data_IF_850872551076
#
_entry.id   IF_850872551076
#
_cell.length_a   1.000
_cell.length_b   1.000
_cell.length_c   1.000
_cell.angle_alpha   90.00
_cell.angle_beta   90.00
_cell.angle_gamma   90.00
#
_symmetry.space_group_name_H-M   'P 1'
#
loop_
_entity.id
_entity.type
_entity.pdbx_description
1 polymer ?
#
# COMPACT_ATOMS: atom_id res chain seq x y z
N UNK A 1 -14.30 -58.18 25.46
CA UNK A 1 -14.07 -57.69 24.40
C UNK A 1 -15.10 -56.35 24.50
N UNK A 2 -14.14 -55.40 24.38
CA UNK A 2 -13.99 -53.90 23.66
C UNK A 2 -13.23 -53.61 22.52
N UNK A 3 -13.87 -53.50 21.17
CA UNK A 3 -12.91 -53.45 20.05
C UNK A 3 -12.52 -52.29 20.23
N UNK A 4 -11.24 -51.85 19.24
CA UNK A 4 -10.61 -50.18 18.97
C UNK A 4 -11.46 -49.70 17.77
N UNK A 5 -11.98 -48.30 18.59
CA UNK A 5 -12.46 -47.58 18.04
C UNK A 5 -11.38 -46.98 16.73
N UNK A 6 -11.70 -47.10 15.58
CA UNK A 6 -10.37 -46.19 14.36
C UNK A 6 -10.95 -44.63 14.60
N UNK A 7 -9.47 -43.98 15.18
CA UNK A 7 -9.36 -42.53 14.80
C UNK A 7 -9.31 -41.87 13.19
N UNK A 8 -10.60 -41.54 12.82
CA UNK A 8 -10.94 -40.49 11.46
C UNK A 8 -10.29 -39.38 11.73
N UNK A 9 -9.02 -38.93 10.48
CA UNK A 9 -8.48 -37.70 10.66
C UNK A 9 -9.27 -36.47 10.17
N UNK A 10 -9.75 -35.49 10.97
CA UNK A 10 -10.33 -34.39 10.83
C UNK A 10 -9.72 -33.40 9.39
N UNK A 11 -10.62 -33.21 8.51
CA UNK A 11 -9.98 -32.61 7.29
C UNK A 11 -9.24 -30.97 7.59
N UNK A 12 -7.86 -31.33 6.82
CA UNK A 12 -7.57 -29.71 6.64
C UNK A 12 -8.43 -28.89 5.26
N UNK A 13 -8.77 -27.76 6.48
CA UNK A 13 -9.32 -26.87 6.12
C UNK A 13 -8.09 -26.22 5.04
N UNK A 14 -8.42 -26.00 3.72
CA UNK A 14 -7.80 -25.48 2.34
C UNK A 14 -8.20 -23.58 2.66
N UNK A 15 -7.48 -22.85 3.04
CA UNK A 15 -7.99 -21.52 2.88
C UNK A 15 -7.81 -20.95 1.69
N UNK A 16 -7.70 -21.23 0.62
CA UNK A 16 -8.06 -21.09 -1.09
C UNK A 16 -8.99 -21.76 -1.55
N UNK A 17 -10.21 -20.94 -1.54
CA UNK A 17 -11.71 -20.52 -2.57
C UNK A 17 -12.42 -19.97 -1.60
N UNK A 18 -12.53 -18.90 -1.85
CA UNK A 18 -13.39 -17.59 -1.98
C UNK A 18 -13.67 -16.90 -3.70
N UNK A 19 -14.89 -18.35 -3.97
CA UNK A 19 -15.78 -17.16 -5.32
C UNK A 19 -16.26 -16.07 -4.84
N UNK A 20 -16.33 -15.21 -4.86
CA UNK A 20 -16.98 -13.53 -4.95
C UNK A 20 -18.22 -13.53 -5.92
N UNK A 21 -19.38 -13.91 -5.36
CA UNK A 21 -20.50 -12.93 -5.96
C UNK A 21 -19.96 -11.32 -7.16
N UNK A 22 -20.46 -11.70 -8.63
CA UNK A 22 -20.30 -10.17 -9.26
C UNK A 22 -21.51 -9.36 -8.65
N UNK A 23 -20.84 -9.07 -7.80
CA UNK A 23 -22.05 -7.51 -7.08
C UNK A 23 -21.63 -6.31 -7.57
N UNK A 24 -21.33 -6.34 -8.84
CA UNK A 24 -20.85 -4.72 -9.87
C UNK A 24 -21.75 -5.65 -11.47
N UNK A 25 -22.80 -5.09 -11.74
CA UNK A 25 -23.51 -5.52 -13.00
C UNK A 25 -22.91 -4.88 -13.94
N UNK A 26 -22.95 -5.65 -15.46
CA UNK A 26 -22.17 -4.59 -16.64
C UNK A 26 -22.71 -3.50 -16.97
N UNK A 27 -21.89 -2.07 -17.08
CA UNK A 27 -22.02 -0.92 -17.13
C UNK A 27 -22.54 -1.59 -18.68
N UNK A 28 -24.15 -0.67 -18.66
CA UNK A 28 -24.68 -0.37 -19.95
C UNK A 28 -24.71 0.55 -20.34
N UNK A 29 -23.76 0.53 -22.03
CA UNK A 29 -23.50 2.05 -22.74
C UNK A 29 -24.79 2.60 -23.35
N UNK A 30 -25.66 3.24 -22.71
CA UNK A 30 -26.61 4.08 -23.36
C UNK A 30 -26.49 4.20 -25.25
N UNK A 31 -27.51 3.96 -25.82
CA UNK A 31 -27.48 3.61 -27.29
C UNK A 31 -28.14 5.31 -27.58
N UNK A 32 -27.19 5.74 -28.59
CA UNK A 32 -27.27 7.19 -28.73
C UNK A 32 -28.46 7.68 -29.72
N UNK A 33 -28.90 8.82 -29.20
CA UNK A 33 -29.57 9.78 -30.44
C UNK A 33 -28.76 10.56 -31.36
N UNK A 34 -29.64 10.54 -32.54
CA UNK A 34 -28.60 10.68 -33.93
C UNK A 34 -28.70 12.30 -34.19
N UNK A 35 -28.39 13.36 -33.47
CA UNK A 35 -28.44 14.72 -33.85
C UNK A 35 -27.52 15.82 -32.73
N UNK A 36 -25.69 15.80 -32.93
CA UNK A 36 -25.23 16.81 -32.68
C UNK A 36 -23.70 16.67 -33.40
N UNK A 37 -23.69 17.83 -34.62
CA UNK A 37 -22.19 17.67 -35.16
C UNK A 37 -21.14 18.44 -34.33
N UNK A 38 -21.17 18.12 -33.12
CA UNK A 38 -19.42 18.24 -32.95
C UNK A 38 -18.73 17.17 -32.49
N UNK A 39 -17.40 17.33 -33.02
CA UNK A 39 -16.68 16.13 -33.23
C UNK A 39 -16.60 15.77 -31.43
N UNK A 40 -17.07 14.65 -30.77
CA UNK A 40 -16.96 14.56 -29.83
C UNK A 40 -15.58 14.30 -29.06
N UNK A 41 -14.76 14.69 -28.33
CA UNK A 41 -13.59 14.49 -27.87
C UNK A 41 -14.16 13.00 -26.95
N UNK A 42 -12.82 12.15 -27.06
CA UNK A 42 -12.93 10.84 -26.07
C UNK A 42 -13.05 11.45 -24.32
N UNK A 43 -13.95 10.85 -24.07
CA UNK A 43 -14.36 10.86 -22.49
C UNK A 43 -14.29 9.68 -21.85
N UNK A 44 -14.30 9.09 -20.50
CA UNK A 44 -14.63 8.23 -19.77
C UNK A 44 -16.42 8.92 -19.11
N UNK A 45 -17.15 8.32 -19.10
CA UNK A 45 -18.18 8.69 -18.68
C UNK A 45 -17.96 8.39 -16.77
N UNK A 46 -18.73 9.88 -16.71
CA UNK A 46 -18.53 9.78 -14.96
C UNK A 46 -19.32 8.57 -14.09
N UNK A 47 -18.56 7.95 -13.59
CA UNK A 47 -18.83 6.64 -12.60
C UNK A 47 -17.82 6.33 -11.50
N UNK A 48 -17.97 4.65 -11.45
CA UNK A 48 -17.02 3.93 -10.47
C UNK A 48 -16.39 3.17 -11.23
N UNK A 49 -14.84 3.03 -11.63
CA UNK A 49 -14.30 2.02 -12.37
C UNK A 49 -13.04 1.21 -11.62
N UNK A 50 -12.86 0.07 -11.90
CA UNK A 50 -12.07 -1.01 -11.39
C UNK A 50 -10.44 -0.33 -12.02
N UNK A 51 -9.42 -0.54 -11.96
CA UNK A 51 -7.98 -0.24 -12.78
C UNK A 51 -8.48 -0.93 -14.16
N UNK A 52 -8.97 -2.19 -13.87
CA UNK A 52 -9.00 -3.27 -15.25
C UNK A 52 -9.97 -2.41 -16.09
N UNK A 53 -11.12 -1.86 -15.41
CA UNK A 53 -11.83 -1.09 -16.13
C UNK A 53 -11.35 0.04 -17.61
N UNK A 54 -10.82 0.64 -16.25
CA UNK A 54 -10.23 2.27 -16.89
C UNK A 54 -9.14 1.56 -18.27
N UNK A 55 -8.39 0.61 -17.94
CA UNK A 55 -7.51 -0.20 -19.13
C UNK A 55 -8.43 0.09 -20.27
N UNK A 56 -9.94 -1.08 -19.67
CA UNK A 56 -10.71 -1.11 -20.94
C UNK A 56 -10.92 0.06 -21.96
N UNK A 57 -11.59 1.30 -21.11
CA UNK A 57 -11.82 2.36 -21.69
C UNK A 57 -11.01 3.31 -21.90
N UNK A 58 -9.56 2.97 -21.90
CA UNK A 58 -8.52 3.49 -22.99
C UNK A 58 -8.46 2.80 -24.03
N UNK A 59 -9.05 1.90 -24.28
CA UNK A 59 -8.41 0.85 -25.35
C UNK A 59 -9.04 1.36 -26.87
N UNK A 60 -10.21 2.33 -26.99
CA UNK A 60 -10.50 2.64 -28.08
C UNK A 60 -9.32 3.81 -28.89
N UNK A 61 -8.71 4.29 -27.71
CA UNK A 61 -7.64 5.07 -28.96
C UNK A 61 -6.67 4.48 -28.98
N UNK A 62 -6.24 2.95 -28.25
CA UNK A 62 -5.21 1.93 -29.41
C UNK A 62 -5.64 1.26 -30.20
N UNK A 63 -7.56 0.78 -30.67
CA UNK A 63 -7.53 0.19 -31.55
C UNK A 63 -8.13 1.16 -33.10
N UNK A 64 -8.10 2.58 -31.97
CA UNK A 64 -8.44 3.30 -33.69
C UNK A 64 -6.77 3.60 -34.38
N UNK A 65 -5.78 4.01 -34.03
CA UNK A 65 -4.39 3.38 -34.35
C UNK A 65 -4.29 2.28 -35.08
N UNK A 66 -4.68 1.03 -34.20
CA UNK A 66 -4.21 -0.20 -35.31
C UNK A 66 -5.66 -0.37 -36.36
N UNK A 67 -6.24 0.24 -36.67
CA UNK A 67 -7.40 0.46 -37.16
C UNK A 67 -6.88 1.30 -38.56
N UNK A 68 -6.66 2.44 -38.10
CA UNK A 68 -5.73 3.30 -39.46
C UNK A 68 -4.20 2.50 -39.73
N UNK A 69 -3.43 2.11 -39.14
CA UNK A 69 -2.19 1.60 -40.11
C UNK A 69 -2.70 0.51 -40.93
N UNK A 70 -3.90 -0.28 -40.87
CA UNK A 70 -4.10 -1.35 -41.81
C UNK A 70 -3.23 -2.35 -41.32
N UNK A 71 -3.63 -3.45 -42.52
CA UNK A 71 -3.32 -5.07 -42.39
C UNK A 71 -1.43 -5.07 -42.10
N UNK A 72 -1.44 -5.02 -41.36
CA UNK A 72 1.05 -5.49 -41.11
C UNK A 72 1.07 -6.64 -42.43
N UNK A 73 2.35 -5.71 -42.57
CA UNK A 73 3.20 -6.93 -43.18
C UNK A 73 3.58 -8.37 -43.00
N UNK A 74 3.84 -9.13 -44.41
CA UNK A 74 3.44 -10.82 -43.82
C UNK A 74 5.37 -10.59 -43.07
N UNK A 75 5.40 -11.21 -42.13
CA UNK A 75 6.59 -11.54 -41.62
C UNK A 75 6.86 -10.77 -40.29
N UNK A 76 6.10 -9.57 -40.11
CA UNK A 76 5.96 -8.42 -38.84
C UNK A 76 5.76 -8.70 -38.00
N UNK A 77 6.12 -8.07 -36.88
CA UNK A 77 5.14 -8.04 -35.94
C UNK A 77 4.11 -7.07 -35.91
N UNK A 78 2.82 -8.11 -35.26
CA UNK A 78 1.88 -6.81 -35.09
C UNK A 78 1.65 -5.57 -34.84
N UNK A 79 1.37 -4.99 -35.70
CA UNK A 79 1.00 -3.32 -35.02
C UNK A 79 0.44 -3.25 -33.58
N UNK A 80 0.08 -3.74 -33.34
CA UNK A 80 -0.98 -4.28 -32.07
C UNK A 80 0.35 -4.29 -30.82
N UNK A 81 1.18 -5.27 -31.21
CA UNK A 81 1.78 -5.98 -30.18
C UNK A 81 2.67 -4.86 -30.17
N UNK A 82 3.50 -4.32 -30.98
CA UNK A 82 4.76 -3.37 -30.83
C UNK A 82 4.56 -2.39 -30.28
N UNK A 83 2.99 -1.47 -30.54
CA UNK A 83 2.29 -0.63 -29.56
C UNK A 83 2.60 -1.08 -28.20
N UNK A 84 2.23 -2.42 -27.54
CA UNK A 84 1.82 -2.65 -26.10
C UNK A 84 3.86 -2.92 -25.90
N UNK A 85 3.74 -3.58 -26.59
CA UNK A 85 5.59 -3.77 -25.96
C UNK A 85 5.88 -2.17 -25.87
N UNK A 86 5.96 -1.00 -26.47
CA UNK A 86 6.32 0.30 -26.13
C UNK A 86 5.56 0.58 -25.02
N UNK A 87 4.22 0.46 -24.48
CA UNK A 87 3.79 0.68 -23.04
C UNK A 87 3.68 0.05 -22.18
N UNK A 88 4.52 -1.06 -22.49
CA UNK A 88 5.79 -2.26 -21.58
C UNK A 88 6.72 -1.29 -21.08
N UNK A 89 7.42 -0.78 -22.03
CA UNK A 89 8.74 -0.45 -21.88
C UNK A 89 8.56 1.54 -21.05
N UNK A 90 7.45 2.11 -21.44
CA UNK A 90 7.08 3.69 -20.68
C UNK A 90 7.35 2.91 -19.09
N UNK A 91 6.23 2.03 -18.49
CA UNK A 91 5.71 1.53 -17.62
C UNK A 91 6.52 0.55 -16.66
N UNK A 92 7.91 0.17 -17.50
CA UNK A 92 8.76 -0.27 -16.59
C UNK A 92 9.76 0.67 -15.95
N UNK A 93 10.93 0.13 -15.34
CA UNK A 93 11.34 0.81 -14.09
C UNK A 93 12.99 1.42 -14.49
N UNK A 94 13.41 0.57 -15.72
CA UNK A 94 14.47 0.18 -16.12
C UNK A 94 15.25 0.12 -17.19
N UNK A 95 13.97 0.55 -18.11
CA UNK A 95 14.05 0.77 -19.96
C UNK A 95 14.60 2.22 -19.82
N UNK A 96 15.27 2.49 -20.95
CA UNK A 96 15.68 4.13 -21.24
C UNK A 96 14.35 4.69 -21.61
N UNK A 97 12.75 4.14 -22.32
CA UNK A 97 12.00 4.93 -22.38
C UNK A 97 11.01 5.17 -21.14
N UNK A 98 11.08 4.77 -20.07
CA UNK A 98 10.62 4.81 -18.82
C UNK A 98 10.41 5.91 -18.41
N UNK A 99 8.91 6.23 -17.97
CA UNK A 99 8.55 7.57 -17.42
C UNK A 99 8.51 7.42 -15.81
N UNK A 100 9.60 6.32 -15.21
CA UNK A 100 9.56 6.59 -13.73
C UNK A 100 11.17 5.70 -13.96
N UNK A 101 12.22 6.15 -14.18
CA UNK A 101 13.86 5.65 -14.20
C UNK A 101 14.02 5.71 -12.75
N UNK A 102 14.04 4.38 -12.17
CA UNK A 102 14.40 4.22 -10.92
C UNK A 102 15.55 3.31 -10.91
N UNK A 103 16.91 3.67 -10.65
CA UNK A 103 18.09 3.16 -10.16
C UNK A 103 18.08 1.73 -9.86
N UNK A 104 18.76 0.28 -9.86
CA UNK A 104 19.29 -0.64 -9.81
C UNK A 104 19.63 -0.83 -8.10
N UNK A 105 19.99 -0.02 -7.78
CA UNK A 105 21.22 0.38 -6.43
C UNK A 105 20.29 1.10 -5.50
N UNK A 106 19.03 1.23 -4.81
CA UNK A 106 18.71 1.90 -4.51
C UNK A 106 18.90 1.57 -2.49
N UNK A 107 19.61 2.30 -2.29
CA UNK A 107 19.77 2.35 -0.68
C UNK A 107 18.51 2.73 0.05
N UNK A 108 17.73 3.41 -0.46
CA UNK A 108 16.40 3.93 0.42
C UNK A 108 15.22 3.01 -0.20
N UNK A 109 15.07 2.14 1.34
CA UNK A 109 13.92 1.15 1.70
C UNK A 109 12.73 1.95 1.00
N UNK A 110 12.26 3.02 1.02
CA UNK A 110 10.77 3.80 0.72
C UNK A 110 11.20 3.83 -1.37
N UNK A 111 12.48 4.39 -1.42
CA UNK A 111 12.47 3.82 -3.09
C UNK A 111 12.29 2.92 -3.61
N UNK A 112 12.72 1.82 -2.47
CA UNK A 112 13.10 0.21 -3.34
C UNK A 112 11.08 -0.27 -3.06
N UNK A 113 10.33 0.32 -2.21
CA UNK A 113 8.71 -0.15 -2.28
C UNK A 113 8.56 0.13 -3.40
N UNK A 114 8.24 1.41 -3.77
CA UNK A 114 7.55 2.03 -4.84
C UNK A 114 7.98 1.69 -6.20
N UNK A 115 8.96 1.49 -6.18
CA UNK A 115 9.80 1.03 -7.77
C UNK A 115 9.43 -0.47 -7.91
N UNK A 116 8.86 -1.37 -6.92
CA UNK A 116 8.69 -2.72 -6.64
C UNK A 116 7.36 -2.41 -7.15
N UNK A 117 6.50 -2.05 -6.46
CA UNK A 117 5.08 -1.52 -6.91
C UNK A 117 4.90 -0.93 -8.34
N UNK A 118 5.53 -0.47 -9.00
CA UNK A 118 5.33 0.49 -9.69
C UNK A 118 5.66 -0.39 -11.01
N UNK A 119 6.88 -1.57 -10.62
CA UNK A 119 7.11 -3.05 -11.42
C UNK A 119 5.84 -3.55 -11.24
N UNK A 120 5.16 -3.83 -10.30
CA UNK A 120 4.02 -4.85 -10.30
C UNK A 120 3.08 -4.11 -11.60
N UNK A 121 2.51 -3.24 -10.69
CA UNK A 121 1.54 -2.24 -11.07
C UNK A 121 1.72 -2.43 -13.09
N UNK A 122 3.02 -1.69 -13.23
CA UNK A 122 3.16 -1.47 -14.44
C UNK A 122 2.72 -3.16 -15.18
N UNK A 123 3.40 -4.05 -15.19
CA UNK A 123 3.35 -5.60 -15.80
C UNK A 123 2.12 -5.77 -15.70
N UNK A 124 0.99 -5.59 -14.50
CA UNK A 124 -0.70 -6.02 -14.87
C UNK A 124 -1.51 -5.07 -15.88
N UNK A 125 -1.43 -3.59 -15.64
CA UNK A 125 -1.99 -3.22 -16.67
C UNK A 125 -1.67 -3.40 -18.34
N UNK A 126 -0.19 -3.69 -18.24
CA UNK A 126 0.04 -4.31 -19.79
C UNK A 126 -0.55 -5.64 -20.05
N UNK A 127 -0.39 -6.48 -19.28
CA UNK A 127 -1.35 -7.53 -19.16
C UNK A 127 -2.61 -7.69 -19.31
N UNK A 128 -3.38 -6.67 -18.82
CA UNK A 128 -4.72 -6.81 -18.81
C UNK A 128 -4.81 -5.87 -20.51
N UNK A 129 -4.26 -4.91 -20.84
CA UNK A 129 -4.19 -4.35 -22.10
C UNK A 129 -3.93 -5.00 -23.22
N UNK A 130 -3.03 -6.21 -23.00
CA UNK A 130 -2.97 -7.49 -23.91
C UNK A 130 -3.68 -8.46 -24.17
N UNK A 131 -4.48 -8.74 -23.30
CA UNK A 131 -5.86 -9.32 -22.80
C UNK A 131 -7.11 -8.54 -23.43
N UNK A 132 -6.72 -7.66 -23.93
CA UNK A 132 -8.12 -7.12 -24.54
C UNK A 132 -7.87 -7.01 -26.32
N UNK A 133 -9.25 -7.98 -26.64
CA UNK A 133 -9.48 -7.05 -28.42
C UNK A 133 -10.75 -7.30 -28.48
N UNK A 134 -11.37 -6.10 -29.36
CA UNK A 134 -12.68 -5.94 -30.04
C UNK A 134 -13.17 -5.20 -28.92
N UNK A 135 -13.64 -4.48 -28.09
CA UNK A 135 -14.34 -3.47 -27.83
C UNK A 135 -14.61 -3.00 -29.11
N UNK A 136 -16.13 -1.91 -29.11
CA UNK A 136 -17.07 -1.13 -29.91
C UNK A 136 -15.65 0.00 -29.46
N UNK A 137 -14.92 0.76 -30.96
CA UNK A 137 -14.61 1.84 -31.30
C UNK A 137 -15.17 2.52 -32.25
N UNK A 138 -14.36 3.97 -32.43
CA UNK A 138 -15.37 4.94 -33.39
C UNK A 138 -13.98 5.00 -34.35
N UNK A 139 -14.08 4.65 -35.54
CA UNK A 139 -12.89 4.66 -36.73
C UNK A 139 -13.13 6.21 -36.57
N UNK A 140 -13.45 6.66 -36.64
CA UNK A 140 -13.60 8.51 -36.95
C UNK A 140 -13.10 9.22 -35.55
N UNK A 141 -12.34 8.61 -34.47
CA UNK A 141 -12.13 9.76 -33.78
C UNK A 141 -11.12 10.02 -33.53
N UNK A 142 -11.11 10.97 -33.51
CA UNK A 142 -10.20 12.59 -33.53
C UNK A 142 -9.99 13.20 -32.34
N UNK A 143 -8.37 13.33 -31.85
CA UNK A 143 -8.17 14.05 -30.58
C UNK A 143 -7.07 15.14 -30.72
N UNK A 144 -6.54 15.82 -30.32
CA UNK A 144 -4.98 16.76 -30.06
C UNK A 144 -4.90 16.30 -28.66
N UNK A 145 -3.85 15.56 -28.60
CA UNK A 145 -2.94 15.27 -27.25
C UNK A 145 -2.14 16.23 -27.16
N UNK A 146 -1.80 16.57 -25.83
CA UNK A 146 -0.52 17.47 -25.51
C UNK A 146 0.63 16.09 -25.61
N UNK A 147 1.46 16.66 -26.44
CA UNK A 147 3.06 16.22 -26.57
C UNK A 147 3.82 15.78 -24.99
N UNK A 148 3.70 14.59 -24.29
CA UNK A 148 3.86 14.69 -23.07
C UNK A 148 5.58 14.26 -22.99
N UNK A 149 6.23 14.30 -24.12
CA UNK A 149 7.75 13.90 -24.18
C UNK A 149 7.42 11.96 -24.39
N UNK A 150 6.81 11.23 -24.01
CA UNK A 150 6.97 10.03 -23.81
C UNK A 150 7.96 9.15 -25.05
N UNK A 151 8.71 8.30 -24.75
CA UNK A 151 9.66 8.22 -25.78
C UNK A 151 9.13 6.41 -26.24
N UNK A 152 9.68 7.00 -27.30
CA UNK A 152 9.20 5.70 -28.45
C UNK A 152 10.26 4.77 -28.52
N UNK A 153 10.25 3.15 -28.19
CA UNK A 153 10.54 2.37 -29.09
C UNK A 153 11.25 2.57 -30.65
N UNK A 154 12.78 2.49 -30.99
CA UNK A 154 12.80 2.20 -32.60
C UNK A 154 11.73 2.24 -33.63
N UNK A 155 11.67 0.81 -33.27
CA UNK A 155 10.50 0.30 -34.28
C UNK A 155 8.86 0.92 -34.36
N UNK A 156 8.62 1.54 -33.42
CA UNK A 156 7.54 2.16 -33.14
C UNK A 156 7.17 3.55 -33.65
N UNK A 157 8.47 3.84 -33.99
CA UNK A 157 9.02 5.32 -34.53
C UNK A 157 8.66 5.17 -35.84
N UNK A 158 9.41 3.90 -36.25
CA UNK A 158 9.16 3.22 -37.74
C UNK A 158 7.51 3.40 -38.26
N UNK A 159 6.94 2.64 -37.23
CA UNK A 159 5.42 2.28 -37.37
C UNK A 159 4.87 3.73 -37.10
N UNK A 160 4.59 4.48 -36.36
CA UNK A 160 3.84 5.80 -36.03
C UNK A 160 4.07 6.78 -37.11
N UNK A 161 5.18 7.01 -37.61
CA UNK A 161 6.25 8.19 -38.35
C UNK A 161 6.04 7.51 -40.15
N UNK A 162 6.18 6.34 -40.14
CA UNK A 162 5.93 5.69 -41.52
C UNK A 162 4.95 5.74 -42.27
N UNK A 163 5.12 5.22 -43.72
CA UNK A 163 4.05 5.40 -44.35
C UNK A 163 2.86 5.10 -44.82
N UNK A 164 2.84 4.10 -43.66
CA UNK A 164 1.19 3.81 -43.45
C UNK A 164 0.65 4.33 -42.34
N UNK A 165 1.09 5.40 -41.73
CA UNK A 165 0.63 6.12 -40.43
C UNK A 165 0.13 7.84 -41.05
N UNK A 166 -0.88 8.37 -40.02
CA UNK A 166 -1.08 9.84 -40.14
C UNK A 166 -0.59 10.03 -38.83
N UNK A 167 -0.48 11.68 -39.23
CA UNK A 167 -0.40 12.36 -38.28
C UNK A 167 -1.24 12.08 -37.10
N UNK A 168 -2.48 12.24 -37.23
CA UNK A 168 -3.51 12.04 -35.81
C UNK A 168 -3.04 10.85 -35.12
N UNK A 169 -2.85 9.82 -35.75
CA UNK A 169 -2.76 8.04 -35.15
C UNK A 169 -1.34 8.78 -33.92
N UNK A 170 -0.29 9.85 -34.22
CA UNK A 170 0.44 10.22 -33.12
C UNK A 170 -0.08 10.31 -31.79
N UNK A 171 -1.24 11.32 -32.02
CA UNK A 171 -1.72 11.99 -31.37
C UNK A 171 -2.72 11.09 -29.93
N UNK A 172 -3.67 10.03 -31.08
CA UNK A 172 -3.93 8.78 -30.45
C UNK A 172 -2.96 7.94 -29.24
N UNK A 173 -2.23 7.85 -30.10
CA UNK A 173 -1.22 6.66 -29.44
C UNK A 173 -0.34 7.45 -27.94
N UNK A 174 0.12 8.79 -28.02
CA UNK A 174 0.48 9.64 -27.32
C UNK A 174 -0.77 9.67 -25.99
N UNK A 175 -1.96 9.95 -26.35
CA UNK A 175 -3.31 9.83 -25.03
C UNK A 175 -2.87 8.77 -24.30
N UNK A 176 -3.16 7.55 -25.17
CA UNK A 176 -3.22 6.22 -24.80
C UNK A 176 -1.85 6.00 -23.67
N UNK A 177 -0.83 6.54 -24.08
CA UNK A 177 0.98 5.94 -23.33
C UNK A 177 0.50 6.89 -22.10
N UNK A 178 -0.13 8.40 -22.26
CA UNK A 178 -0.50 9.02 -21.02
C UNK A 178 -1.25 8.41 -20.05
N UNK A 179 -2.96 8.30 -20.46
CA UNK A 179 -3.32 7.36 -20.14
C UNK A 179 -3.28 6.38 -18.87
N UNK A 180 -2.11 5.09 -19.62
CA UNK A 180 -1.68 4.29 -18.77
C UNK A 180 -0.59 5.12 -17.92
N UNK A 181 0.19 5.65 -18.27
CA UNK A 181 1.43 6.53 -17.15
C UNK A 181 0.35 6.99 -16.15
N UNK A 182 -0.23 7.60 -16.28
CA UNK A 182 -1.29 8.51 -14.88
C UNK A 182 -2.20 7.50 -14.23
N UNK A 183 -2.74 6.14 -14.93
CA UNK A 183 -3.05 5.30 -14.21
C UNK A 183 -1.42 4.23 -13.21
N UNK A 184 -0.75 3.93 -13.89
CA UNK A 184 0.30 3.04 -13.23
C UNK A 184 0.48 4.16 -11.95
N UNK A 185 0.67 5.57 -11.91
CA UNK A 185 1.51 6.78 -10.97
C UNK A 185 -0.03 6.39 -9.67
N UNK A 186 -1.56 6.81 -10.51
CA UNK A 186 -2.34 6.26 -9.47
C UNK A 186 -2.40 5.36 -8.88
N UNK A 187 -1.66 4.22 -9.27
CA UNK A 187 -2.21 2.92 -8.09
C UNK A 187 -0.89 2.99 -7.12
N UNK A 188 0.28 3.63 -7.53
CA UNK A 188 1.35 3.48 -6.55
C UNK A 188 0.91 3.17 -4.88
N UNK A 189 0.05 3.97 -4.73
CA UNK A 189 -0.45 4.19 -3.06
C UNK A 189 -0.99 2.81 -2.59
N UNK A 190 -1.07 1.71 -3.31
CA UNK A 190 -1.91 0.75 -3.25
C UNK A 190 -1.50 -0.45 -3.24
N UNK A 191 -1.37 -1.03 -1.91
CA UNK A 191 -0.89 -2.89 -1.96
C UNK A 191 -1.83 -3.83 -2.95
N UNK A 192 -3.22 -3.29 -2.66
CA UNK A 192 -4.20 -3.97 -3.92
C UNK A 192 -5.20 -3.45 -4.74
N UNK A 193 -3.80 -2.59 -5.25
CA UNK A 193 -4.68 -1.58 -6.08
C UNK A 193 -5.70 -2.27 -7.47
N UNK A 194 -5.13 -3.70 -7.71
CA UNK A 194 -6.34 -4.31 -8.50
C UNK A 194 -8.24 -3.85 -8.10
N UNK A 195 -8.57 -3.71 -7.00
CA UNK A 195 -9.31 -3.83 -6.38
C UNK A 195 -10.00 -2.55 -6.04
N UNK A 196 -9.28 -1.44 -6.04
CA UNK A 196 -9.56 0.00 -5.92
C UNK A 196 -10.71 0.60 -6.50
N UNK A 197 -11.93 0.61 -5.96
CA UNK A 197 -12.71 2.09 -7.10
C UNK A 197 -12.25 3.33 -7.08
N UNK A 198 -11.98 3.62 -8.29
CA UNK A 198 -11.68 5.07 -8.80
C UNK A 198 -12.83 5.36 -8.88
N UNK A 199 -12.95 6.74 -8.54
CA UNK A 199 -14.54 7.18 -8.88
C UNK A 199 -13.90 8.25 -10.19
N UNK A 200 -14.20 8.74 -11.71
CA UNK A 200 -14.17 9.57 -12.43
C UNK A 200 -15.57 10.56 -12.58
N UNK A 201 -14.83 11.47 -12.44
CA UNK A 201 -16.39 12.85 -12.59
C UNK A 201 -16.40 13.17 -13.79
N UNK A 202 -15.65 12.86 -15.33
CA UNK A 202 -16.42 13.32 -16.23
C UNK A 202 -15.81 14.82 -16.82
N UNK A 203 -14.88 15.49 -15.78
CA UNK A 203 -14.52 17.01 -16.15
C UNK A 203 -13.37 17.00 -16.46
N UNK A 204 -12.51 16.10 -16.74
CA UNK A 204 -11.00 15.71 -17.29
C UNK A 204 -11.51 14.90 -18.34
N UNK A 205 -9.98 14.96 -19.64
CA UNK A 205 -10.03 14.03 -20.68
C UNK A 205 -9.31 12.48 -19.49
N UNK A 206 -10.37 11.21 -19.64
CA UNK A 206 -9.39 10.42 -18.51
C UNK A 206 -8.92 10.70 -17.51
N UNK A 207 -7.85 10.25 -17.35
CA UNK A 207 -7.08 10.67 -15.99
C UNK A 207 -6.45 12.04 -15.88
N UNK A 208 -6.49 13.16 -16.75
CA UNK A 208 -5.39 14.20 -16.53
C UNK A 208 -5.72 14.86 -15.35
N UNK A 209 -6.60 15.31 -14.94
CA UNK A 209 -7.36 15.91 -13.49
C UNK A 209 -6.21 15.37 -12.74
N UNK A 210 -5.55 14.38 -12.69
CA UNK A 210 -4.33 13.26 -11.85
C UNK A 210 -2.98 13.98 -12.00
N UNK A 211 -2.55 14.56 -13.17
CA UNK A 211 -1.16 15.39 -13.41
C UNK A 211 -0.83 16.10 -12.51
N UNK A 212 -1.73 17.24 -11.84
CA UNK A 212 -0.86 17.84 -10.65
C UNK A 212 -0.66 17.29 -9.23
N UNK A 213 -1.22 16.28 -9.08
CA UNK A 213 -0.99 15.29 -8.26
C UNK A 213 -0.09 14.20 -8.27
N UNK A 214 0.23 14.11 -9.31
CA UNK A 214 1.74 13.01 -9.87
C UNK A 214 2.56 13.95 -9.81
N UNK A 215 2.51 14.92 -10.44
CA UNK A 215 3.65 15.43 -10.52
C UNK A 215 4.24 15.74 -9.23
N UNK A 216 4.04 16.61 -8.37
CA UNK A 216 4.10 16.86 -7.02
C UNK A 216 4.69 15.40 -6.26
N UNK A 217 4.03 14.00 -6.46
CA UNK A 217 4.38 12.67 -5.76
C UNK A 217 5.67 12.52 -6.65
N UNK A 218 5.90 12.68 -7.92
CA UNK A 218 6.74 12.53 -8.55
C UNK A 218 8.35 13.23 -8.30
N UNK A 219 7.83 14.35 -8.03
CA UNK A 219 8.75 14.97 -7.28
C UNK A 219 9.48 14.90 -6.29
N UNK A 220 8.96 14.42 -5.06
CA UNK A 220 9.28 13.67 -3.74
C UNK A 220 10.35 12.43 -3.98
N UNK A 221 9.78 11.58 -4.87
CA UNK A 221 10.46 10.42 -5.56
C UNK A 221 11.75 10.53 -6.03
N UNK A 222 11.91 11.43 -6.75
CA UNK A 222 13.29 11.98 -7.38
C UNK A 222 14.04 12.64 -6.34
N UNK A 223 13.50 13.89 -5.63
CA UNK A 223 14.26 14.67 -5.18
C UNK A 223 14.78 15.11 -3.82
N UNK A 224 13.80 13.96 -2.86
CA UNK A 224 13.60 13.72 -1.58
C UNK A 224 13.47 11.82 -0.78
N UNK A 225 13.49 11.86 0.05
CA UNK A 225 12.84 10.61 1.08
C UNK A 225 11.59 10.37 0.90
N UNK A 226 10.87 9.25 0.57
CA UNK A 226 9.23 9.23 0.24
C UNK A 226 8.58 9.41 1.50
N UNK A 227 7.78 10.30 1.70
CA UNK A 227 7.13 10.37 3.12
C UNK A 227 5.42 9.62 3.22
N UNK A 228 5.04 9.40 4.24
CA UNK A 228 4.05 8.57 4.18
C UNK A 228 2.81 9.35 3.95
N UNK A 229 2.63 10.88 4.53
CA UNK A 229 2.18 12.18 4.28
C UNK A 229 2.33 11.73 2.54
N UNK A 230 3.32 11.88 1.58
CA UNK A 230 3.25 11.95 0.63
C UNK A 230 2.41 10.80 -0.47
N UNK A 231 2.40 9.50 0.19
CA UNK A 231 1.74 8.76 -0.41
C UNK A 231 0.17 8.75 -0.01
N UNK A 232 -0.32 9.06 1.08
CA UNK A 232 -1.38 9.29 1.37
C UNK A 232 -1.90 10.53 0.87
N UNK A 233 -1.35 11.45 0.62
CA UNK A 233 -1.87 12.60 -0.63
C UNK A 233 -2.15 12.23 -1.66
N UNK A 234 -1.30 11.61 -2.35
CA UNK A 234 -1.85 11.29 -4.14
C UNK A 234 -2.77 10.16 -3.40
N UNK A 235 -2.94 9.24 -3.16
CA UNK A 235 -4.29 8.14 -2.62
C UNK A 235 -5.49 8.90 -2.51
N UNK A 236 -5.51 10.21 -1.93
CA UNK A 236 -6.60 11.19 -1.51
C UNK A 236 -7.12 11.94 -2.86
N UNK A 237 -5.95 12.09 -3.44
CA UNK A 237 -6.02 13.16 -5.06
C UNK A 237 -6.80 12.17 -5.71
N UNK A 238 -6.75 11.05 -5.99
CA UNK A 238 -7.19 9.69 -6.92
C UNK A 238 -8.85 9.24 -6.29
N UNK A 239 -9.16 9.47 -4.89
CA UNK A 239 -10.41 8.83 -4.12
C UNK A 239 -11.12 9.41 -3.66
N UNK A 240 -10.78 10.59 -3.19
CA UNK A 240 -11.33 11.95 -2.06
C UNK A 240 -11.02 12.90 -2.20
N UNK A 241 -10.35 13.69 -3.02
CA UNK A 241 -9.85 15.05 -3.41
C UNK A 241 -10.36 16.47 -2.50
N UNK A 242 -11.55 15.99 -2.27
CA UNK A 242 -12.29 16.79 -1.24
C UNK A 242 -11.77 16.94 0.68
N UNK A 243 -11.49 15.64 0.92
CA UNK A 243 -10.92 15.38 1.87
C UNK A 243 -9.85 16.84 2.55
N UNK A 244 -10.13 17.15 3.68
CA UNK A 244 -8.96 18.27 4.63
C UNK A 244 -7.33 18.19 4.24
N UNK A 245 -6.96 18.66 4.53
CA UNK A 245 -5.35 18.23 4.61
C UNK A 245 -4.98 18.67 5.91
N UNK A 246 -4.42 18.06 6.58
CA UNK A 246 -3.47 18.35 8.39
C UNK A 246 -2.26 18.42 8.39
N UNK A 247 -1.76 18.59 9.42
CA UNK A 247 -0.33 19.08 9.68
C UNK A 247 0.48 17.76 9.38
N UNK A 248 0.05 16.90 9.96
CA UNK A 248 0.65 15.39 9.38
C UNK A 248 0.45 15.03 8.00
N UNK A 249 -0.75 15.53 7.59
CA UNK A 249 -1.20 14.87 5.92
C UNK A 249 -2.46 13.11 6.42
N UNK A 250 -2.20 13.13 7.74
CA UNK A 250 -3.28 11.52 8.08
C UNK A 250 -2.42 10.48 7.69
N UNK A 251 -2.74 9.38 7.67
CA UNK A 251 -2.27 7.85 7.57
C UNK A 251 -3.37 6.81 6.66
N UNK A 252 -4.00 7.32 6.58
CA UNK A 252 -5.65 6.44 5.86
C UNK A 252 -6.50 7.57 6.00
N UNK A 253 -7.89 7.19 5.23
CA UNK A 253 -9.34 7.67 4.82
C UNK A 253 -10.23 6.41 4.81
N UNK A 254 -11.32 7.26 5.15
CA UNK A 254 -12.28 6.44 4.74
C UNK A 254 -13.20 7.16 3.29
N UNK A 255 -13.71 7.14 2.70
CA UNK A 255 -14.79 7.80 1.30
C UNK A 255 -15.23 6.58 1.05
N UNK A 256 -16.38 7.39 -0.18
CA UNK A 256 -17.46 6.91 -0.63
C UNK A 256 -17.85 5.46 -1.07
N UNK A 257 -16.57 4.92 -1.32
CA UNK A 257 -16.72 3.51 -1.85
C UNK A 257 -15.71 2.75 -0.88
N UNK A 258 -15.21 2.82 -0.20
CA UNK A 258 -14.50 2.41 1.43
C UNK A 258 -13.46 2.74 2.01
N UNK A 259 -12.70 1.81 2.31
CA UNK A 259 -11.56 2.47 3.59
C UNK A 259 -9.94 2.06 3.23
N UNK A 260 -9.25 3.11 3.42
CA UNK A 260 -7.80 3.09 2.82
C UNK A 260 -7.34 2.92 4.26
N UNK A 261 -6.47 2.09 4.52
CA UNK A 261 -5.67 2.28 5.74
C UNK A 261 -4.07 1.79 5.22
N UNK A 262 -3.28 1.99 6.69
CA UNK A 262 -1.80 1.64 6.12
C UNK A 262 -2.09 0.13 6.29
N UNK A 263 -0.96 -0.54 4.90
CA UNK A 263 -1.17 -2.01 4.01
C UNK A 263 -0.63 -2.77 5.83
N UNK A 264 -0.03 -2.67 6.46
CA UNK A 264 0.82 -3.41 7.62
C UNK A 264 -0.60 -4.04 8.30
N UNK A 265 -1.71 -3.59 8.49
CA UNK A 265 -2.91 -4.16 8.75
C UNK A 265 -3.71 -5.29 8.68
N UNK A 266 -2.64 -5.62 6.76
CA UNK A 266 -3.26 -6.71 6.65
C UNK A 266 -2.86 -7.73 6.99
N UNK A 267 -1.90 -8.05 7.57
CA UNK A 267 -0.83 -9.35 8.00
C UNK A 267 -0.02 -9.42 6.73
N UNK A 268 0.99 -10.32 6.87
CA UNK A 268 2.17 -10.83 6.14
C UNK A 268 3.26 -9.99 5.58
N UNK A 269 3.32 -9.97 4.75
CA UNK A 269 5.09 -8.92 3.80
C UNK A 269 4.55 -7.29 4.72
N UNK A 270 5.07 -7.08 5.04
CA UNK A 270 5.50 -5.65 5.41
C UNK A 270 5.90 -4.79 4.50
N UNK A 271 4.59 -3.63 4.43
CA UNK A 271 5.03 -2.44 3.41
C UNK A 271 5.48 -1.74 4.40
N UNK A 272 6.46 -0.63 4.03
CA UNK A 272 6.74 0.60 4.36
C UNK A 272 6.02 2.05 4.82
N UNK A 273 5.27 2.36 3.37
CA UNK A 273 4.50 3.32 3.17
C UNK A 273 3.13 2.73 2.32
N UNK A 274 2.91 1.60 2.00
CA UNK A 274 1.68 1.61 1.14
C UNK A 274 0.66 1.57 2.15
N UNK A 275 -0.29 1.39 1.32
CA UNK A 275 -2.04 1.91 1.97
C UNK A 275 -2.94 0.36 1.35
N UNK A 276 -3.51 -0.12 1.78
CA UNK A 276 -4.73 -0.93 1.45
C UNK A 276 -5.84 -0.50 1.32
N UNK A 277 -6.84 -1.10 0.34
CA UNK A 277 -8.29 -0.78 -0.04
C UNK A 277 -8.94 -1.86 0.72
N UNK A 278 -9.85 -1.61 1.85
CA UNK A 278 -10.74 -2.60 2.25
C UNK A 278 -12.65 -2.25 1.88
N UNK A 279 -13.10 -2.85 1.66
CA UNK A 279 -14.41 -2.66 0.91
C UNK A 279 -15.24 -2.50 1.82
N UNK A 280 -15.55 -1.42 2.75
CA UNK A 280 -15.90 -1.17 4.28
C UNK A 280 -15.91 -0.31 4.32
N UNK A 281 -17.05 0.58 5.33
CA UNK A 281 -17.31 1.76 5.74
C UNK A 281 -17.43 1.47 7.50
N UNK A 282 -16.24 1.89 8.49
CA UNK A 282 -16.16 2.21 9.68
C UNK A 282 -17.55 2.90 10.40
N UNK A 283 -17.35 3.59 9.54
CA UNK A 283 -18.80 5.13 9.73
C UNK A 283 -19.80 5.15 8.69
N UNK A 284 -20.45 4.78 8.48
CA UNK A 284 -20.99 4.51 7.46
C UNK A 284 -22.53 5.88 6.70
N UNK A 285 -22.36 6.14 8.12
CA UNK A 285 -23.07 7.96 8.16
C UNK A 285 -22.56 8.88 7.57
N UNK A 286 -21.08 8.56 7.28
CA UNK A 286 -19.95 9.93 7.30
C UNK A 286 -19.41 9.65 5.96
N UNK A 287 -19.54 10.18 4.74
CA UNK A 287 -18.85 9.54 3.23
C UNK A 287 -17.44 9.43 3.51
N UNK A 288 -16.85 10.79 3.78
CA UNK A 288 -15.71 10.97 4.19
C UNK A 288 -14.81 11.10 5.20
N UNK A 289 -13.69 10.18 5.70
CA UNK A 289 -13.46 10.99 7.33
C UNK A 289 -12.00 10.35 6.80
N UNK A 290 -11.01 11.79 7.10
CA UNK A 290 -9.54 11.39 7.41
C UNK A 290 -9.12 10.90 8.72
N UNK A 291 -7.84 9.67 8.55
CA UNK A 291 -7.90 9.38 9.52
C UNK A 291 -6.54 10.26 10.46
N UNK A 292 -6.43 10.38 11.01
CA UNK A 292 -5.10 11.09 11.74
C UNK A 292 -4.47 11.02 12.92
N UNK A 293 -3.07 10.92 13.31
CA UNK A 293 -2.24 10.64 14.24
C UNK A 293 -2.81 10.85 15.60
N UNK A 294 -3.05 10.59 16.87
CA UNK A 294 -3.14 10.70 17.97
C UNK A 294 -2.35 11.71 18.53
N UNK A 295 -0.64 11.56 18.11
CA UNK A 295 0.24 12.44 18.12
C UNK A 295 0.55 13.36 17.46
N UNK A 296 0.52 14.41 16.57
CA UNK A 296 1.22 14.99 15.74
C UNK A 296 2.46 14.79 15.03
N UNK A 297 3.03 15.14 16.30
CA UNK A 297 4.89 15.15 16.56
C UNK A 297 4.97 14.05 17.75
N UNK A 298 6.09 12.83 17.73
CA UNK A 298 5.77 12.01 18.65
C UNK A 298 6.57 12.27 19.53
N UNK A 299 7.91 13.21 19.29
CA UNK A 299 8.98 13.90 20.14
C UNK A 299 8.36 15.03 21.04
N UNK A 300 7.20 15.31 21.15
CA UNK A 300 6.02 16.50 21.58
C UNK A 300 5.00 14.88 22.35
N UNK A 301 5.32 14.27 22.16
CA UNK A 301 4.07 13.41 22.74
C UNK A 301 4.27 12.93 24.16
N UNK A 302 3.22 12.81 25.33
CA UNK A 302 3.11 12.58 26.62
C UNK A 302 4.04 11.12 26.75
N UNK A 303 5.17 11.32 27.27
CA UNK A 303 5.30 9.64 28.07
C UNK A 303 5.21 9.75 29.27
N UNK A 304 5.43 8.00 29.62
CA UNK A 304 5.19 6.92 30.66
C UNK A 304 5.71 6.29 30.88
N UNK A 305 6.25 6.44 32.22
CA UNK A 305 6.93 5.02 32.57
C UNK A 305 7.30 3.77 32.11
N UNK A 306 7.72 2.74 31.58
CA UNK A 306 7.25 1.25 31.09
C UNK A 306 6.95 0.85 32.42
N UNK A 307 5.83 -0.17 32.88
CA UNK A 307 5.91 -1.06 34.14
C UNK A 307 6.97 -1.42 34.45
N UNK A 308 6.97 -2.25 35.81
CA UNK A 308 8.72 -2.65 36.41
C UNK A 308 8.10 -4.27 35.63
N UNK A 309 9.27 -4.83 35.09
CA UNK A 309 9.70 -5.88 34.64
C UNK A 309 11.05 -6.53 35.52
N UNK A 310 11.26 -7.59 35.15
CA UNK A 310 12.03 -8.63 35.93
C UNK A 310 13.06 -8.54 35.28
N UNK A 311 14.62 -8.42 36.12
CA UNK A 311 15.64 -8.26 35.71
C UNK A 311 16.05 -9.32 35.80
N UNK A 312 16.77 -10.30 34.27
CA UNK A 312 17.50 -11.50 34.38
C UNK A 312 18.58 -11.60 33.14
N UNK A 313 18.82 -12.47 32.97
CA UNK A 313 19.66 -13.11 32.02
C UNK A 313 19.05 -13.59 31.04
N UNK A 314 18.92 -13.68 29.64
CA UNK A 314 18.35 -14.05 28.67
C UNK A 314 19.55 -14.71 27.66
N UNK A 315 19.25 -16.49 27.97
CA UNK A 315 20.52 -16.72 26.94
C UNK A 315 19.31 -17.63 25.75
N UNK A 316 17.78 -17.15 25.58
CA UNK A 316 17.06 -17.58 24.40
C UNK A 316 15.96 -16.96 24.55
N UNK A 317 14.72 -17.07 23.68
CA UNK A 317 13.88 -16.71 23.54
C UNK A 317 12.92 -17.40 25.11
N UNK A 318 12.14 -16.69 25.42
CA UNK A 318 11.80 -17.12 27.02
C UNK A 318 10.08 -18.07 27.07
N UNK A 319 10.66 -19.19 27.42
CA UNK A 319 9.46 -20.51 27.26
C UNK A 319 8.41 -20.16 27.94
N UNK A 320 8.50 -19.38 29.36
CA UNK A 320 7.95 -18.81 30.47
C UNK A 320 7.36 -17.12 30.30
N UNK A 321 6.45 -16.98 29.10
CA UNK A 321 6.07 -15.49 28.78
C UNK A 321 5.77 -15.14 29.83
N UNK A 322 6.20 -13.76 30.52
CA UNK A 322 5.10 -12.99 31.42
C UNK A 322 3.84 -12.54 30.72
N UNK A 323 2.81 -13.10 31.53
CA UNK A 323 1.47 -12.53 31.22
C UNK A 323 1.02 -13.55 30.14
N UNK A 324 1.20 -14.81 30.40
CA UNK A 324 0.73 -15.71 29.47
C UNK A 324 -0.40 -16.42 29.64
N UNK A 325 -1.38 -16.00 30.78
CA UNK A 325 -2.29 -16.15 30.97
C UNK A 325 -3.33 -15.01 29.83
N UNK A 326 -2.41 -13.72 29.79
CA UNK A 326 -3.30 -12.72 28.72
C UNK A 326 -3.49 -12.65 27.66
N UNK A 327 -3.67 -14.33 27.19
CA UNK A 327 -4.15 -14.48 25.56
C UNK A 327 -5.37 -13.34 25.30
N UNK A 328 -4.65 -13.12 23.48
CA UNK A 328 -5.34 -12.08 23.11
C UNK A 328 -6.93 -13.05 22.81
N UNK A 329 -7.84 -12.50 23.33
CA UNK A 329 -9.04 -13.19 22.46
C UNK A 329 -10.06 -12.50 21.16
N UNK A 330 -9.88 -11.35 21.28
CA UNK A 330 -9.91 -10.84 20.29
C UNK A 330 -9.30 -9.38 19.58
N UNK A 331 -9.52 -9.11 18.63
CA UNK A 331 -9.08 -7.75 17.80
C UNK A 331 -9.83 -7.38 17.09
N UNK A 332 -9.91 -5.80 16.79
CA UNK A 332 -10.33 -5.10 15.92
C UNK A 332 -10.02 -4.20 16.00
N UNK A 333 -10.68 -2.94 14.64
CA UNK A 333 -10.32 -1.72 14.26
C UNK A 333 -11.41 -0.78 14.73
N UNK A 334 -11.82 0.18 15.16
CA UNK A 334 -12.87 1.19 15.62
C UNK A 334 -12.57 2.88 15.37
N UNK A 335 -13.15 3.73 14.93
CA UNK A 335 -13.14 4.91 14.99
C UNK A 335 -12.97 5.35 16.59
N UNK A 336 -11.87 6.43 16.99
CA UNK A 336 -12.43 7.10 17.96
C UNK A 336 -13.53 7.66 18.16
N UNK A 337 -13.92 8.04 19.91
CA UNK A 337 -14.83 9.20 19.71
C UNK A 337 -15.16 10.23 19.26
N UNK A 338 -16.12 10.88 18.50
CA UNK A 338 -16.58 12.01 18.25
C UNK A 338 -16.21 13.32 18.85
N UNK A 339 -15.35 13.59 18.88
CA UNK A 339 -14.93 14.90 19.66
C UNK A 339 -15.08 16.26 19.35
N UNK A 340 -15.34 15.95 17.53
CA UNK A 340 -15.56 17.68 16.70
C UNK A 340 -17.14 16.81 16.03
N UNK A 341 -17.62 17.96 15.20
CA UNK A 341 -17.90 17.53 13.76
C UNK A 341 -16.89 17.55 12.78
N UNK A 342 -15.08 17.53 13.00
CA UNK A 342 -14.62 17.33 11.71
C UNK A 342 -14.04 16.13 11.44
N UNK A 343 -14.27 16.35 10.07
CA UNK A 343 -14.21 14.99 9.14
C UNK A 343 -12.83 14.29 8.95
N UNK A 344 -12.16 14.99 10.13
CA UNK A 344 -10.76 14.51 10.51
C UNK A 344 -11.17 13.40 11.99
N UNK A 345 -10.71 12.32 12.32
CA UNK A 345 -11.02 11.34 13.10
C UNK A 345 -9.70 10.45 13.69
N UNK A 346 -9.46 9.96 14.53
CA UNK A 346 -8.58 9.23 15.42
C UNK A 346 -9.06 7.39 14.76
N UNK A 347 -8.15 6.49 14.53
CA UNK A 347 -8.42 5.00 14.45
C UNK A 347 -7.95 4.39 15.35
N UNK A 348 -8.48 3.28 15.85
CA UNK A 348 -7.70 2.87 16.72
C UNK A 348 -7.66 0.95 16.59
N UNK A 349 -6.96 0.49 17.04
CA UNK A 349 -6.80 -1.46 17.07
C UNK A 349 -6.96 -1.20 18.45
N UNK A 350 -8.33 -1.89 18.74
CA UNK A 350 -8.94 -2.73 20.10
C UNK A 350 -8.35 -4.16 20.25
N UNK A 351 -8.10 -4.18 21.36
CA UNK A 351 -7.30 -5.33 21.42
C UNK A 351 -8.17 -6.07 23.40
N UNK A 352 -8.63 -7.34 23.10
CA UNK A 352 -9.51 -7.84 24.36
C UNK A 352 -8.84 -8.70 24.69
N UNK A 353 -8.15 -9.13 25.95
CA UNK A 353 -7.52 -9.95 26.68
C UNK A 353 -8.32 -11.10 27.44
N UNK A 354 -8.15 -12.07 27.09
CA UNK A 354 -8.80 -13.36 28.31
C UNK A 354 -9.43 -13.24 29.81
N UNK A 355 -8.48 -12.39 30.43
CA UNK A 355 -8.30 -11.65 31.34
C UNK A 355 -9.40 -10.48 31.76
N UNK A 356 -10.21 -10.50 30.45
CA UNK A 356 -11.32 -9.15 30.68
C UNK A 356 -10.48 -8.14 30.77
N UNK A 357 -9.06 -7.61 30.69
CA UNK A 357 -8.74 -6.30 30.49
C UNK A 357 -8.82 -5.79 28.71
N UNK A 358 -8.76 -4.66 28.48
CA UNK A 358 -8.35 -3.94 26.88
C UNK A 358 -8.13 -3.33 26.54
N UNK A 359 -7.36 -3.04 25.58
CA UNK A 359 -6.14 -2.58 25.54
C UNK A 359 -6.68 -1.51 23.96
N UNK A 360 -6.45 0.19 23.66
CA UNK A 360 -6.59 0.31 22.71
C UNK A 360 -5.13 1.36 22.43
N UNK A 361 -4.69 1.10 20.91
CA UNK A 361 -3.39 2.01 20.50
C UNK A 361 -3.69 2.45 19.15
N UNK A 362 -3.35 4.06 18.68
CA UNK A 362 -3.29 4.70 17.37
C UNK A 362 -3.12 3.75 16.31
N UNK A 363 -3.78 3.09 15.36
CA UNK A 363 -3.29 2.77 14.19
C UNK A 363 -2.10 3.62 13.43
N UNK A 364 -1.85 5.06 13.56
CA UNK A 364 -1.41 5.71 13.36
C UNK A 364 -0.07 5.36 13.44
N UNK A 365 0.00 5.58 15.38
CA UNK A 365 0.97 5.13 16.22
C UNK A 365 1.69 4.13 15.46
N UNK A 366 0.68 3.23 15.58
CA UNK A 366 1.19 1.88 15.03
C UNK A 366 2.17 1.54 13.62
N UNK A 367 1.73 2.33 12.54
CA UNK A 367 2.03 2.78 11.00
C UNK A 367 3.67 3.06 11.33
N UNK A 368 3.62 4.10 12.58
CA UNK A 368 4.48 4.81 12.35
C UNK A 368 5.76 4.15 13.51
N UNK A 369 5.28 3.95 14.63
CA UNK A 369 6.09 2.81 15.20
C UNK A 369 7.16 1.68 14.41
N UNK A 370 6.32 1.09 13.49
CA UNK A 370 6.73 -0.08 12.92
C UNK A 370 7.89 0.91 11.62
N UNK A 371 7.56 2.13 11.42
CA UNK A 371 8.29 2.72 9.95
C UNK A 371 10.12 3.40 11.18
N UNK A 372 9.59 3.31 12.23
CA UNK A 372 10.75 3.81 13.06
C UNK A 372 11.44 2.92 13.97
N UNK A 373 11.45 1.48 13.70
CA UNK A 373 11.98 0.50 13.89
C UNK A 373 13.01 -0.04 13.65
N UNK A 374 13.80 -0.95 14.10
CA UNK A 374 14.76 -1.23 13.47
C UNK A 374 14.58 -3.01 13.14
N UNK A 375 15.05 -3.41 12.62
CA UNK A 375 15.13 -5.46 12.19
C UNK A 375 16.68 -5.54 12.71
N UNK A 376 16.84 -6.69 13.76
CA UNK A 376 18.02 -7.12 14.18
C UNK A 376 18.95 -7.11 12.90
N UNK A 377 20.37 -6.91 12.73
CA UNK A 377 20.84 -8.06 11.40
C UNK A 377 20.62 -9.48 11.46
N UNK A 378 20.96 -10.06 10.49
CA UNK A 378 21.09 -11.75 10.30
C UNK A 378 22.58 -12.31 11.15
N UNK A 379 22.53 -13.23 11.92
CA UNK A 379 23.59 -13.49 12.78
C UNK A 379 24.63 -13.70 11.75
N UNK A 380 25.82 -13.08 12.75
CA UNK A 380 27.49 -13.08 12.37
C UNK A 380 27.99 -13.69 13.53
N UNK A 381 28.50 -14.82 13.22
CA UNK A 381 29.11 -15.90 14.25
C UNK A 381 29.77 -15.65 15.66
N UNK A 382 29.89 -14.26 15.98
CA UNK A 382 30.99 -13.86 16.96
C UNK A 382 30.06 -13.27 17.97
N UNK A 383 28.68 -12.72 18.22
CA UNK A 383 28.44 -12.27 19.64
C UNK A 383 27.29 -12.77 20.17
N UNK A 384 27.79 -14.10 21.11
CA UNK A 384 26.97 -14.67 22.34
C UNK A 384 27.29 -13.78 23.47
N UNK A 385 26.61 -12.71 23.50
CA UNK A 385 26.59 -11.79 24.70
C UNK A 385 25.41 -11.54 25.85
N UNK A 386 25.69 -11.84 27.03
CA UNK A 386 25.10 -11.80 28.03
C UNK A 386 24.31 -10.79 28.17
N UNK A 387 23.70 -10.42 27.96
CA UNK A 387 22.34 -9.33 28.33
C UNK A 387 22.37 -9.54 29.62
N UNK A 388 22.55 -8.28 30.46
CA UNK A 388 21.17 -8.21 32.06
C UNK A 388 20.12 -7.40 31.25
N UNK A 389 18.69 -8.14 31.21
CA UNK A 389 17.61 -7.24 30.34
C UNK A 389 16.72 -7.44 31.09
N UNK A 390 15.39 -6.13 31.39
CA UNK A 390 14.39 -6.14 32.03
C UNK A 390 13.32 -6.67 30.97
N UNK A 391 12.49 -7.72 31.47
CA UNK A 391 11.94 -8.86 31.01
C UNK A 391 10.56 -8.01 31.44
N UNK A 392 9.24 -7.50 30.14
CA UNK A 392 8.23 -6.95 30.50
C UNK A 392 6.98 -7.96 30.12
N UNK A 393 5.76 -7.75 30.72
CA UNK A 393 4.74 -8.10 30.36
C UNK A 393 3.89 -7.71 28.92
N UNK A 394 3.75 -7.73 28.12
CA UNK A 394 3.08 -7.29 26.62
C UNK A 394 1.73 -6.75 26.86
N UNK A 395 0.78 -7.58 28.16
CA UNK A 395 -0.47 -7.29 28.14
C UNK A 395 -0.45 -5.85 29.06
N UNK A 396 0.39 -6.01 30.37
CA UNK A 396 0.47 -4.67 31.26
C UNK A 396 0.93 -3.42 30.17
N UNK A 397 2.27 -3.46 29.17
CA UNK A 397 2.09 -1.80 28.45
C UNK A 397 0.78 -1.60 27.65
N UNK A 398 0.60 -2.62 27.04
CA UNK A 398 -0.71 -2.49 26.06
C UNK A 398 -1.80 -1.51 26.82
N UNK A 399 -2.06 -2.20 28.10
CA UNK A 399 -3.16 -1.67 28.53
C UNK A 399 -2.96 -0.47 29.97
N UNK A 400 -1.72 -0.18 30.01
CA UNK A 400 -1.31 1.24 30.26
C UNK A 400 -2.14 2.65 29.71
N UNK A 401 -2.44 3.51 30.58
CA UNK A 401 -3.20 4.75 30.13
C UNK A 401 -2.73 5.03 28.17
N UNK A 402 -4.20 5.19 27.88
CA UNK A 402 -3.50 5.84 26.38
C UNK A 402 -3.13 6.76 25.95
N UNK A 403 -3.14 8.04 26.97
CA UNK A 403 -2.38 8.96 26.77
C UNK A 403 -1.13 9.15 26.61
N UNK A 404 -0.36 8.76 26.48
CA UNK A 404 1.17 8.61 26.36
C UNK A 404 1.91 7.31 25.77
N UNK A 405 3.14 7.66 24.99
CA UNK A 405 3.95 6.57 24.78
C UNK A 405 4.94 5.82 25.91
N UNK A 406 4.84 4.67 25.99
CA UNK A 406 6.04 3.86 27.03
C UNK A 406 6.99 4.09 26.58
N UNK A 407 8.02 4.72 27.39
CA UNK A 407 9.47 4.95 27.59
C UNK A 407 10.12 4.64 28.82
N UNK A 408 11.23 4.24 29.24
CA UNK A 408 12.00 3.90 29.98
C UNK A 408 13.00 5.02 30.89
N UNK A 409 12.59 6.08 31.42
CA UNK A 409 13.70 7.34 31.91
C UNK A 409 15.20 6.76 32.58
N UNK A 410 15.18 5.65 33.33
CA UNK A 410 16.61 4.78 33.70
C UNK A 410 17.06 4.47 32.64
N UNK A 411 17.03 4.47 31.12
CA UNK A 411 17.47 3.65 30.19
C UNK A 411 17.34 2.47 30.41
N UNK A 412 18.85 1.79 29.72
CA UNK A 412 18.66 0.12 30.01
C UNK A 412 18.12 -0.75 28.63
N UNK A 413 18.11 -1.78 28.46
CA UNK A 413 17.31 -3.04 28.03
C UNK A 413 16.55 -3.34 28.04
N UNK A 414 15.49 -3.46 27.10
CA UNK A 414 13.97 -4.22 27.33
C UNK A 414 13.79 -4.89 26.60
N UNK A 415 13.25 -6.22 27.32
CA UNK A 415 12.52 -7.05 26.00
C UNK A 415 11.18 -7.10 26.89
N UNK A 416 10.52 -7.37 25.38
CA UNK A 416 9.18 -7.74 25.22
C UNK A 416 8.85 -8.82 24.80
N UNK A 417 8.89 -10.50 25.45
CA UNK A 417 8.65 -11.45 24.14
C UNK A 417 6.38 -11.49 24.17
N UNK A 418 6.92 -11.88 22.96
CA UNK A 418 5.60 -11.90 22.70
C UNK A 418 5.35 -12.91 21.13
N UNK A 419 4.40 -13.75 21.11
CA UNK A 419 3.85 -15.11 20.11
C UNK A 419 2.99 -14.54 19.01
N UNK A 420 1.94 -13.30 19.41
CA UNK A 420 1.09 -12.73 18.46
C UNK A 420 1.58 -11.60 17.79
N UNK A 421 1.68 -11.84 16.49
CA UNK A 421 1.64 -10.82 15.98
C UNK A 421 0.87 -9.29 16.19
N UNK A 422 -0.06 -9.45 16.17
CA UNK A 422 -1.48 -8.32 16.32
C UNK A 422 -0.54 -7.52 17.58
N UNK A 423 -0.42 -8.35 18.78
CA UNK A 423 0.05 -7.47 20.26
C UNK A 423 1.59 -7.26 19.82
N UNK A 424 2.51 -7.88 18.67
CA UNK A 424 3.46 -6.96 18.55
C UNK A 424 3.20 -5.68 17.71
N UNK A 425 2.41 -6.06 16.56
CA UNK A 425 1.69 -4.84 15.98
C UNK A 425 1.33 -3.51 17.19
N UNK A 426 0.68 -4.01 18.54
CA UNK A 426 0.29 -2.66 19.55
C UNK A 426 1.35 -2.24 19.71
N UNK A 427 2.20 -3.01 20.01
CA UNK A 427 3.26 -2.60 20.91
C UNK A 427 4.23 -1.41 20.31
N UNK A 428 4.19 -1.47 18.74
CA UNK A 428 4.90 -0.56 17.83
C UNK A 428 4.26 0.65 18.35
N UNK A 429 2.69 0.70 18.41
CA UNK A 429 2.10 1.85 18.27
C UNK A 429 2.14 2.62 20.44
N UNK A 430 2.32 1.96 20.71
CA UNK A 430 2.88 2.07 22.31
C UNK A 430 4.12 2.45 22.88
N UNK A 431 4.94 2.18 22.38
CA UNK A 431 6.36 2.24 22.63
C UNK A 431 6.83 3.32 21.76
N UNK A 432 7.56 4.44 22.71
CA UNK A 432 8.01 5.73 21.74
C UNK A 432 9.27 5.06 21.15
N UNK A 433 8.82 5.47 19.68
CA UNK A 433 9.96 4.64 18.76
C UNK A 433 11.21 5.17 18.47
N UNK A 434 11.68 5.58 19.37
CA UNK A 434 12.95 5.99 19.56
C UNK A 434 14.07 4.86 18.74
N UNK A 435 14.16 3.94 19.61
CA UNK A 435 14.91 3.13 19.40
C UNK A 435 14.06 1.66 19.56
N UNK A 436 13.33 1.57 19.18
CA UNK A 436 12.86 -0.25 19.39
C UNK A 436 13.32 -1.18 17.85
N UNK A 437 13.45 -2.30 18.58
CA UNK A 437 14.19 -3.28 17.42
C UNK A 437 13.27 -4.91 17.61
N UNK A 438 12.22 -5.10 16.42
CA UNK A 438 11.94 -6.32 16.21
C UNK A 438 13.36 -7.42 15.75
N UNK A 439 12.75 -8.40 16.46
CA UNK A 439 13.74 -9.69 16.96
C UNK A 439 12.96 -10.68 16.46
N UNK A 440 13.19 -11.76 15.69
CA UNK A 440 12.29 -13.09 15.43
C UNK A 440 12.54 -13.99 16.55
N UNK A 441 11.65 -14.59 16.94
CA UNK A 441 11.75 -15.73 18.18
C UNK A 441 12.56 -16.84 17.81
N UNK A 442 13.16 -17.36 16.94
CA UNK A 442 14.31 -18.06 16.71
C UNK A 442 15.97 -17.61 16.38
N UNK A 443 15.68 -16.28 16.81
CA UNK A 443 16.82 -15.63 16.43
C UNK A 443 17.36 -15.32 18.25
N UNK A 444 19.04 -15.03 18.18
CA UNK A 444 19.69 -14.64 19.62
C UNK A 444 19.64 -12.97 19.47
N UNK A 445 19.41 -12.87 21.58
CA UNK A 445 19.17 -11.25 21.58
C UNK A 445 20.22 -10.83 20.82
N UNK A 446 21.53 -11.29 21.49
CA UNK A 446 22.86 -10.38 21.30
C UNK A 446 22.88 -9.94 19.62
N UNK A 447 22.14 -10.23 18.41
CA UNK A 447 21.93 -9.44 17.29
C UNK A 447 21.78 -8.36 17.41
N UNK A 448 20.68 -8.03 18.71
CA UNK A 448 20.03 -6.25 18.62
C UNK A 448 21.02 -5.34 19.23
N UNK A 449 22.24 -5.80 19.42
CA UNK A 449 23.51 -4.79 20.11
C UNK A 449 23.58 -3.74 18.73
N UNK A 450 23.77 -4.21 17.59
CA UNK A 450 23.94 -3.13 16.71
C UNK A 450 22.64 -2.82 15.83
N UNK A 451 21.72 -3.17 16.58
CA UNK A 451 20.50 -2.60 15.51
C UNK A 451 19.95 -0.97 16.64
N UNK A 452 19.66 -0.69 16.04
CA UNK A 452 19.08 0.39 16.01
C UNK A 452 19.93 1.61 16.54
N UNK A 453 19.56 2.46 17.52
CA UNK A 453 20.51 3.71 18.09
C UNK A 453 21.02 3.18 19.45
N UNK A 454 22.43 4.15 18.75
CA UNK A 454 23.49 3.88 20.45
C UNK A 454 23.54 4.47 21.23
N UNK A 455 21.70 4.67 21.37
CA UNK A 455 21.11 5.49 22.58
C UNK A 455 19.75 5.18 23.74
N UNK A 456 19.95 5.10 25.11
CA UNK A 456 19.00 4.13 25.99
C UNK A 456 17.74 5.13 25.90
N UNK A 457 16.48 4.38 26.39
CA UNK A 457 15.88 3.09 26.59
C UNK A 457 16.01 2.32 25.23
N UNK A 458 16.90 1.04 25.17
CA UNK A 458 16.57 0.06 23.75
C UNK A 458 15.38 -0.92 24.05
N UNK A 459 13.98 -0.94 23.18
CA UNK A 459 13.32 -1.84 23.15
C UNK A 459 13.34 -3.10 22.60
N UNK A 460 13.43 -4.33 22.62
CA UNK A 460 13.22 -5.31 21.82
C UNK A 460 11.75 -5.92 21.91
N UNK A 461 10.85 -6.09 20.68
CA UNK A 461 10.22 -6.37 20.58
C UNK A 461 10.15 -8.68 20.27
N UNK A 462 10.55 -9.08 20.80
CA UNK A 462 11.23 -10.65 20.81
C UNK A 462 10.21 -11.39 20.59
N UNK A 463 10.15 -12.16 19.06
CA UNK A 463 8.88 -13.29 18.47
C UNK A 463 7.56 -11.86 17.84
N UNK A 464 6.24 -12.42 17.98
CA UNK A 464 5.29 -11.66 16.40
C UNK A 464 5.95 -11.01 15.73
N UNK A 465 6.84 -11.51 15.18
CA UNK A 465 7.51 -11.13 13.84
C UNK A 465 8.50 -11.98 13.23
N UNK A 466 8.57 -12.03 12.05
CA UNK A 466 9.39 -12.83 11.23
C UNK A 466 10.23 -12.71 9.79
N UNK A 467 11.82 -12.83 9.55
CA UNK A 467 11.93 -12.33 8.61
C UNK A 467 11.76 -12.42 7.03
N UNK A 468 12.19 -11.28 6.14
CA UNK A 468 10.63 -11.57 4.80
C UNK A 468 10.68 -10.15 3.97
N UNK A 469 10.81 -9.97 3.14
CA UNK A 469 9.89 -8.77 2.48
C UNK A 469 10.97 -7.85 2.37
N UNK A 470 10.54 -6.57 2.73
CA UNK A 470 11.30 -5.12 2.55
C UNK A 470 11.48 -5.25 3.81
N UNK A 471 10.73 -5.13 5.11
CA UNK A 471 10.71 -5.03 6.36
C UNK A 471 10.09 -6.05 7.35
N UNK A 472 10.05 -7.49 7.12
CA UNK A 472 10.06 -8.65 7.55
C UNK A 472 8.29 -8.75 7.25
N UNK A 473 7.57 -9.57 8.00
CA UNK A 473 6.24 -10.57 8.25
C UNK A 473 5.59 -10.48 9.53
N UNK A 474 4.44 -9.99 9.16
CA UNK A 474 3.80 -9.83 10.68
C UNK A 474 2.35 -10.74 10.75
#
# INVERSE_FOLDING_TARGET
MIGPMASTPLPKSSMHDFTFPDFLGPARIPIRDPESGRTEEWLIPKGVYTPRQLVRSFAPLLDTVVHHLGPDPPNSTPARTALLDNIAANLATDTRETSLPLSNNLTDISRREIKEQARRVGQTLVHWARGYSKEPYDPDLWLRSRCDGHLLLPDNVALLFGRRSQPHLMQLFNEYMHQMILLRDALLPFQNFEVVPIPIDGHARGLRHLETARERFLTTVFTRHITHSSVVALARAVLAPDLPTTKTGGYGFQYKHGLIIPAVLAGGAIPYHLLRYVPSKIDPSTPEILFDYQFPDYYEAPRVEIPPGDSTHLFGYPIDLPGKEDELKSAGVQLQPKTTSSPVRGLELRLKFTNGSSAGVDVGQIARGLRYSFEAPEETPEHMTNHIATVHSASEILVQSRSALATARLGGFHVIPVDDPTIALALLGKLYPGNVVLLPNDEQLGQTNDAGKEIEPKFVIWGGFKRGGLKGVF
#
